data_IF_307807040875
#
_entry.id   IF_307807040875
#
_cell.length_a   1.000
_cell.length_b   1.000
_cell.length_c   1.000
_cell.angle_alpha   90.00
_cell.angle_beta   90.00
_cell.angle_gamma   90.00
#
_symmetry.space_group_name_H-M   'P 1'
#
loop_
_entity.id
_entity.type
_entity.pdbx_description
1 polymer ?
2 branched ?
3 water ?
#
# COMPACT_ATOMS: atom_id res chain seq x y z
N UNK A 4 10.68 -13.68 11.46
CA UNK A 4 11.93 -13.68 10.70
C UNK A 4 12.16 -12.37 9.95
N UNK A 5 11.21 -11.95 9.11
CA UNK A 5 11.41 -10.72 8.33
C UNK A 5 11.73 -9.49 9.13
N UNK A 6 10.86 -9.13 10.08
CA UNK A 6 10.98 -7.92 10.88
C UNK A 6 12.12 -8.04 11.88
N UNK A 7 12.35 -9.26 12.35
CA UNK A 7 13.50 -9.42 13.26
C UNK A 7 14.81 -9.17 12.52
N UNK A 8 14.90 -9.64 11.28
CA UNK A 8 16.10 -9.49 10.47
C UNK A 8 16.33 -8.10 9.93
N UNK A 9 15.30 -7.49 9.37
CA UNK A 9 15.43 -6.17 8.74
C UNK A 9 15.15 -5.02 9.68
N UNK A 10 14.29 -5.26 10.66
CA UNK A 10 14.00 -4.31 11.72
C UNK A 10 13.49 -2.97 11.26
N UNK A 11 14.15 -1.92 11.77
CA UNK A 11 13.78 -0.54 11.47
C UNK A 11 14.11 -0.19 10.02
N UNK A 12 13.07 0.22 9.30
CA UNK A 12 13.23 0.62 7.90
C UNK A 12 13.44 2.13 7.87
N UNK A 13 14.09 2.59 6.84
CA UNK A 13 14.29 4.03 6.64
C UNK A 13 14.60 4.24 5.17
N UNK A 14 14.70 5.52 4.82
CA UNK A 14 15.04 5.91 3.45
C UNK A 14 16.47 6.48 3.44
N UNK A 15 17.26 5.90 2.56
CA UNK A 15 18.65 6.32 2.36
C UNK A 15 18.93 6.53 0.87
N UNK A 16 19.19 7.78 0.50
CA UNK A 16 19.43 8.16 -0.89
C UNK A 16 18.30 7.69 -1.82
N UNK A 17 17.05 7.89 -1.42
CA UNK A 17 15.87 7.57 -2.18
C UNK A 17 15.51 6.09 -2.25
N UNK A 18 16.18 5.27 -1.45
CA UNK A 18 15.89 3.85 -1.42
C UNK A 18 15.43 3.37 -0.05
N UNK A 19 14.56 2.37 -0.06
CA UNK A 19 14.15 1.71 1.17
C UNK A 19 15.24 0.75 1.65
N UNK A 20 15.73 1.01 2.86
CA UNK A 20 16.76 0.18 3.47
C UNK A 20 16.36 -0.32 4.86
N UNK A 21 17.08 -1.38 5.29
CA UNK A 21 16.87 -1.94 6.63
C UNK A 21 17.79 -1.22 7.64
N UNK A 22 17.80 -1.68 8.88
CA UNK A 22 18.56 -1.05 9.96
C UNK A 22 20.07 -1.22 9.87
N UNK A 23 20.52 -2.08 9.01
CA UNK A 23 21.92 -2.27 8.68
C UNK A 23 22.27 -1.60 7.37
N UNK A 24 21.36 -0.78 6.82
CA UNK A 24 21.62 -0.07 5.58
C UNK A 24 21.53 -0.82 4.27
N UNK A 25 21.06 -2.05 4.25
CA UNK A 25 20.93 -2.80 3.01
C UNK A 25 19.55 -2.58 2.37
N UNK A 26 19.57 -2.50 1.06
CA UNK A 26 18.29 -2.33 0.35
C UNK A 26 17.41 -3.51 0.68
N UNK A 27 16.12 -3.23 0.85
CA UNK A 27 15.12 -4.25 1.09
C UNK A 27 13.91 -3.95 0.20
N UNK A 28 13.27 -5.01 -0.25
CA UNK A 28 12.09 -4.89 -1.12
C UNK A 28 10.96 -5.67 -0.48
N UNK A 29 9.84 -4.97 -0.26
CA UNK A 29 8.67 -5.60 0.31
C UNK A 29 7.70 -5.92 -0.82
N UNK A 30 7.11 -7.09 -0.73
CA UNK A 30 6.12 -7.59 -1.66
C UNK A 30 5.02 -8.25 -0.85
N UNK A 31 3.78 -7.77 -1.11
CA UNK A 31 2.67 -8.37 -0.38
C UNK A 31 1.34 -8.07 -1.06
N UNK A 32 0.32 -8.25 -0.24
CA UNK A 32 -1.04 -8.05 -0.70
C UNK A 32 -1.73 -6.94 0.08
N UNK A 33 -2.66 -6.27 -0.59
CA UNK A 33 -3.56 -5.35 0.03
C UNK A 33 -4.93 -6.04 0.20
N UNK A 34 -5.60 -5.73 1.29
CA UNK A 34 -7.00 -6.09 1.44
C UNK A 34 -7.76 -5.26 0.42
N UNK A 35 -9.02 -5.60 0.22
CA UNK A 35 -9.96 -4.76 -0.53
C UNK A 35 -10.54 -3.87 0.58
N UNK A 36 -11.64 -3.17 0.41
CA UNK A 36 -12.15 -2.31 1.44
C UNK A 36 -12.49 -3.12 2.70
N UNK A 37 -11.99 -2.67 3.84
CA UNK A 37 -12.29 -3.41 5.09
C UNK A 37 -13.76 -3.38 5.49
N UNK A 38 -14.53 -2.40 5.03
CA UNK A 38 -15.98 -2.37 5.34
C UNK A 38 -16.79 -3.38 4.54
N UNK A 39 -16.22 -4.01 3.53
CA UNK A 39 -16.86 -4.96 2.66
C UNK A 39 -16.27 -6.35 2.74
N UNK A 40 -14.93 -6.48 2.76
CA UNK A 40 -14.27 -7.76 2.72
C UNK A 40 -13.26 -8.04 3.82
N UNK A 41 -13.60 -7.52 5.01
CA UNK A 41 -12.86 -7.63 6.24
C UNK A 41 -12.69 -9.03 6.78
N UNK A 42 -13.56 -9.98 6.37
CA UNK A 42 -13.38 -11.35 6.77
C UNK A 42 -12.09 -11.97 6.27
N UNK A 43 -11.48 -11.45 5.19
CA UNK A 43 -10.24 -11.97 4.66
C UNK A 43 -8.99 -11.44 5.38
N UNK A 44 -9.20 -10.55 6.34
CA UNK A 44 -8.08 -9.98 7.09
C UNK A 44 -8.12 -10.50 8.52
N UNK A 45 -7.22 -11.44 8.81
CA UNK A 45 -7.15 -12.08 10.10
C UNK A 45 -5.79 -12.75 10.23
N UNK A 46 -5.40 -13.09 11.45
CA UNK A 46 -4.13 -13.77 11.66
C UNK A 46 -3.92 -14.99 10.78
N UNK A 47 -4.91 -15.86 10.68
CA UNK A 47 -4.75 -17.10 9.92
C UNK A 47 -4.52 -16.94 8.42
N UNK A 48 -5.27 -16.04 7.80
CA UNK A 48 -5.10 -15.77 6.36
C UNK A 48 -3.77 -15.06 6.15
N UNK A 49 -3.37 -14.15 7.04
CA UNK A 49 -2.12 -13.43 6.89
C UNK A 49 -0.95 -14.40 7.07
N UNK A 50 -1.11 -15.36 7.99
CA UNK A 50 -0.09 -16.37 8.21
C UNK A 50 0.04 -17.30 7.00
N UNK A 51 -1.10 -17.62 6.36
CA UNK A 51 -1.06 -18.40 5.14
C UNK A 51 -0.37 -17.62 4.02
N UNK A 52 -0.68 -16.33 3.86
CA UNK A 52 0.00 -15.52 2.85
C UNK A 52 1.52 -15.52 3.10
N UNK A 53 1.92 -15.35 4.36
CA UNK A 53 3.31 -15.32 4.70
C UNK A 53 4.01 -16.64 4.35
N UNK A 54 3.42 -17.74 4.79
CA UNK A 54 4.05 -19.03 4.64
C UNK A 54 3.94 -19.64 3.24
N UNK A 55 2.81 -19.50 2.58
CA UNK A 55 2.61 -20.15 1.27
C UNK A 55 2.94 -19.22 0.12
N UNK A 56 2.63 -17.93 0.27
CA UNK A 56 2.97 -16.99 -0.79
C UNK A 56 4.32 -16.34 -0.57
N UNK A 57 4.81 -16.22 0.67
CA UNK A 57 6.06 -15.54 0.92
C UNK A 57 5.92 -14.04 1.12
N UNK A 58 4.73 -13.53 1.44
CA UNK A 58 4.57 -12.08 1.61
C UNK A 58 5.40 -11.62 2.81
N UNK A 59 5.84 -10.37 2.76
CA UNK A 59 6.58 -9.74 3.83
C UNK A 59 5.94 -8.40 4.21
N UNK A 60 4.79 -8.09 3.64
CA UNK A 60 4.05 -6.89 4.00
C UNK A 60 2.57 -7.11 3.70
N UNK A 61 1.71 -6.51 4.54
CA UNK A 61 0.26 -6.63 4.30
C UNK A 61 -0.32 -5.23 4.41
N UNK A 62 -1.19 -4.86 3.50
CA UNK A 62 -1.79 -3.53 3.48
C UNK A 62 -3.26 -3.56 3.86
N UNK A 63 -3.64 -2.85 4.93
CA UNK A 63 -5.01 -2.77 5.39
C UNK A 63 -5.66 -1.54 4.76
N UNK A 64 -6.53 -1.75 3.78
CA UNK A 64 -7.19 -0.67 3.06
C UNK A 64 -8.47 -0.19 3.71
N UNK A 65 -8.32 0.80 4.59
CA UNK A 65 -9.43 1.37 5.32
C UNK A 65 -10.07 2.53 4.55
N UNK A 66 -11.05 2.21 3.72
CA UNK A 66 -11.77 3.25 3.00
C UNK A 66 -12.30 4.23 4.05
N UNK A 67 -12.31 5.48 3.68
CA UNK A 67 -12.82 6.55 4.51
C UNK A 67 -14.29 6.78 4.15
N UNK A 68 -14.56 6.93 2.87
CA UNK A 68 -15.91 7.09 2.38
C UNK A 68 -16.46 5.74 1.93
N UNK A 69 -17.51 5.72 1.13
CA UNK A 69 -18.10 4.51 0.58
C UNK A 69 -18.41 3.48 1.66
N UNK A 70 -19.03 3.92 2.74
CA UNK A 70 -19.36 3.07 3.87
C UNK A 70 -18.23 2.73 4.80
N UNK A 71 -17.07 3.36 4.63
CA UNK A 71 -15.86 3.21 5.39
C UNK A 71 -15.89 3.95 6.71
N UNK A 72 -14.69 4.34 7.14
CA UNK A 72 -14.47 4.92 8.45
C UNK A 72 -15.30 6.12 8.82
N UNK A 73 -15.54 7.06 7.92
CA UNK A 73 -16.33 8.26 8.31
C UNK A 73 -17.78 7.90 8.58
N UNK A 74 -18.30 6.90 7.87
CA UNK A 74 -19.69 6.49 8.07
C UNK A 74 -19.83 5.55 9.23
N UNK A 75 -18.85 4.67 9.40
CA UNK A 75 -18.83 3.71 10.49
C UNK A 75 -17.40 3.43 10.91
N UNK A 76 -16.97 4.09 11.97
CA UNK A 76 -15.59 4.07 12.44
C UNK A 76 -15.14 2.78 13.09
N UNK A 77 -16.07 1.84 13.27
CA UNK A 77 -15.76 0.54 13.84
C UNK A 77 -14.74 -0.20 13.01
N UNK A 78 -14.59 0.08 11.71
CA UNK A 78 -13.61 -0.50 10.85
C UNK A 78 -12.17 -0.23 11.28
N UNK A 79 -11.93 0.82 12.10
CA UNK A 79 -10.58 1.05 12.61
C UNK A 79 -10.10 -0.15 13.43
N UNK A 80 -11.03 -0.85 14.09
CA UNK A 80 -10.71 -2.03 14.88
C UNK A 80 -10.14 -3.15 14.03
N UNK A 81 -10.60 -3.29 12.78
CA UNK A 81 -10.08 -4.28 11.85
C UNK A 81 -8.66 -3.91 11.45
N UNK A 82 -8.38 -2.61 11.27
CA UNK A 82 -7.00 -2.15 11.07
C UNK A 82 -6.13 -2.60 12.23
N UNK A 83 -6.57 -2.40 13.47
CA UNK A 83 -5.80 -2.85 14.64
C UNK A 83 -5.56 -4.35 14.60
N UNK A 84 -6.57 -5.14 14.23
CA UNK A 84 -6.39 -6.58 14.13
C UNK A 84 -5.33 -6.94 13.10
N UNK A 85 -5.31 -6.25 11.94
CA UNK A 85 -4.30 -6.52 10.92
C UNK A 85 -2.89 -6.15 11.43
N UNK A 86 -2.79 -5.02 12.13
CA UNK A 86 -1.51 -4.54 12.64
C UNK A 86 -0.95 -5.56 13.65
N UNK A 87 -1.84 -6.01 14.53
CA UNK A 87 -1.45 -6.94 15.60
C UNK A 87 -1.04 -8.29 15.03
N UNK A 88 -1.75 -8.70 13.98
CA UNK A 88 -1.40 -9.94 13.29
C UNK A 88 -0.02 -9.81 12.68
N UNK A 89 0.26 -8.67 12.05
CA UNK A 89 1.54 -8.43 11.38
C UNK A 89 2.68 -8.46 12.40
N UNK A 90 2.43 -7.90 13.59
CA UNK A 90 3.42 -7.91 14.67
C UNK A 90 3.65 -9.35 15.13
N UNK A 91 2.57 -10.11 15.29
CA UNK A 91 2.66 -11.51 15.66
C UNK A 91 3.37 -12.40 14.65
N UNK A 92 3.25 -12.12 13.37
CA UNK A 92 3.79 -12.86 12.25
C UNK A 92 5.14 -12.32 11.78
N UNK A 93 5.58 -11.24 12.42
CA UNK A 93 6.86 -10.63 12.15
C UNK A 93 6.98 -10.21 10.68
N UNK A 94 5.94 -9.55 10.16
CA UNK A 94 5.98 -8.94 8.84
C UNK A 94 5.59 -7.47 8.94
N UNK A 95 5.81 -6.70 7.89
CA UNK A 95 5.44 -5.30 7.85
C UNK A 95 3.94 -5.13 7.55
N UNK A 96 3.42 -3.97 7.96
CA UNK A 96 2.01 -3.65 7.75
C UNK A 96 1.81 -2.19 7.38
N UNK A 97 0.99 -1.95 6.37
CA UNK A 97 0.69 -0.60 5.93
C UNK A 97 -0.73 -0.22 6.38
N UNK A 98 -0.83 0.87 7.12
CA UNK A 98 -2.11 1.38 7.59
C UNK A 98 -2.55 2.41 6.55
N UNK A 99 -3.55 2.06 5.71
CA UNK A 99 -3.94 2.93 4.60
C UNK A 99 -5.26 3.65 4.83
N UNK A 100 -5.17 4.96 4.90
CA UNK A 100 -6.30 5.92 5.00
C UNK A 100 -6.74 6.05 3.55
N UNK A 101 -7.70 5.19 3.18
CA UNK A 101 -8.00 4.92 1.81
C UNK A 101 -9.04 5.85 1.22
N UNK A 102 -8.55 7.07 0.87
CA UNK A 102 -9.39 8.06 0.20
C UNK A 102 -9.60 7.64 -1.25
N UNK A 103 -10.74 7.98 -1.83
CA UNK A 103 -10.99 7.68 -3.25
C UNK A 103 -12.08 8.62 -3.76
N UNK A 104 -13.37 8.33 -3.51
CA UNK A 104 -14.42 9.27 -3.94
C UNK A 104 -14.32 10.62 -3.24
N UNK A 105 -13.81 10.71 -2.04
CA UNK A 105 -13.42 11.82 -1.21
C UNK A 105 -12.01 12.10 -1.71
N UNK A 106 -12.02 12.77 -2.88
CA UNK A 106 -10.87 12.84 -3.77
C UNK A 106 -9.77 13.77 -3.33
N UNK A 107 -10.12 14.68 -2.47
CA UNK A 107 -9.12 15.59 -1.89
C UNK A 107 -8.90 15.12 -0.47
N UNK A 108 -7.66 14.86 -0.06
CA UNK A 108 -7.35 14.43 1.31
C UNK A 108 -7.75 15.44 2.36
N UNK A 109 -7.90 16.72 1.97
CA UNK A 109 -8.33 17.72 2.94
C UNK A 109 -9.76 17.56 3.40
N UNK A 110 -10.63 16.89 2.62
CA UNK A 110 -12.01 16.75 3.00
C UNK A 110 -12.15 16.22 4.42
N UNK A 111 -11.46 15.10 4.70
CA UNK A 111 -11.50 14.54 6.05
C UNK A 111 -10.19 14.68 6.83
N UNK A 112 -9.49 15.82 6.70
CA UNK A 112 -8.19 15.95 7.37
C UNK A 112 -8.22 15.95 8.87
N UNK A 113 -9.26 16.51 9.48
CA UNK A 113 -9.34 16.53 10.94
C UNK A 113 -9.51 15.10 11.44
N UNK A 114 -10.37 14.32 10.78
CA UNK A 114 -10.54 12.93 11.17
C UNK A 114 -9.26 12.14 10.93
N UNK A 115 -8.54 12.43 9.87
CA UNK A 115 -7.26 11.77 9.57
C UNK A 115 -6.21 12.06 10.63
N UNK A 116 -6.14 13.30 11.08
CA UNK A 116 -5.15 13.61 12.14
C UNK A 116 -5.46 12.84 13.42
N UNK A 117 -6.74 12.80 13.77
CA UNK A 117 -7.13 12.07 15.00
C UNK A 117 -6.84 10.58 14.88
N UNK A 118 -7.16 10.00 13.72
CA UNK A 118 -6.93 8.60 13.40
C UNK A 118 -5.44 8.27 13.45
N UNK A 119 -4.63 9.06 12.72
CA UNK A 119 -3.20 8.82 12.76
C UNK A 119 -2.54 9.11 14.09
N UNK A 120 -3.05 10.00 14.92
CA UNK A 120 -2.56 10.21 16.28
C UNK A 120 -2.76 8.93 17.08
N UNK A 121 -3.98 8.36 16.97
CA UNK A 121 -4.32 7.15 17.70
C UNK A 121 -3.46 5.95 17.25
N UNK A 122 -3.32 5.78 15.93
CA UNK A 122 -2.56 4.62 15.45
C UNK A 122 -1.08 4.76 15.83
N UNK A 123 -0.51 5.95 15.68
CA UNK A 123 0.91 6.10 16.00
C UNK A 123 1.15 6.07 17.51
N UNK A 124 0.19 6.48 18.31
CA UNK A 124 0.35 6.35 19.77
C UNK A 124 0.32 4.87 20.15
N UNK A 125 -0.58 4.09 19.55
CA UNK A 125 -0.66 2.67 19.82
C UNK A 125 0.52 1.84 19.36
N UNK A 126 0.98 2.03 18.12
CA UNK A 126 1.95 1.17 17.48
C UNK A 126 3.26 1.81 17.07
N UNK A 127 3.47 3.05 17.49
CA UNK A 127 4.60 3.88 17.15
C UNK A 127 5.92 3.32 17.66
N UNK A 128 5.89 2.41 18.64
CA UNK A 128 7.14 1.79 19.06
C UNK A 128 7.29 0.35 18.57
N UNK A 129 6.71 0.06 17.38
CA UNK A 129 6.99 -1.18 16.68
C UNK A 129 7.56 -0.81 15.31
N UNK A 130 8.51 -1.54 14.78
CA UNK A 130 9.15 -1.31 13.52
C UNK A 130 8.31 -1.79 12.33
N UNK A 131 7.27 -2.56 12.58
CA UNK A 131 6.43 -3.12 11.52
C UNK A 131 5.60 -2.11 10.73
N UNK A 132 5.23 -1.01 11.34
CA UNK A 132 4.25 -0.07 10.84
C UNK A 132 4.76 0.90 9.79
N UNK A 133 3.98 1.02 8.71
CA UNK A 133 4.18 1.97 7.61
C UNK A 133 2.84 2.74 7.48
N UNK A 134 2.84 4.06 7.53
CA UNK A 134 1.59 4.81 7.47
C UNK A 134 1.33 5.28 6.05
N UNK A 135 0.16 5.02 5.50
CA UNK A 135 -0.16 5.56 4.17
C UNK A 135 -1.34 6.54 4.39
N UNK A 136 -1.06 7.83 4.37
CA UNK A 136 -1.99 8.87 4.80
C UNK A 136 -3.04 9.32 3.80
N UNK A 137 -2.96 9.00 2.52
CA UNK A 137 -3.98 9.39 1.54
C UNK A 137 -3.84 8.54 0.27
N UNK A 138 -4.50 7.40 0.25
CA UNK A 138 -4.43 6.41 -0.82
C UNK A 138 -4.29 7.02 -2.22
N UNK A 139 -5.36 7.61 -2.71
CA UNK A 139 -5.39 8.13 -4.06
C UNK A 139 -6.07 9.48 -4.23
N UNK A 140 -5.33 10.54 -3.99
CA UNK A 140 -5.78 11.89 -4.32
C UNK A 140 -6.15 11.83 -5.80
N UNK A 141 -7.25 12.51 -6.20
CA UNK A 141 -7.59 12.53 -7.62
C UNK A 141 -8.44 13.77 -7.95
N UNK A 142 -8.56 14.02 -9.25
CA UNK A 142 -9.31 15.19 -9.72
C UNK A 142 -8.35 16.26 -10.20
N UNK A 143 -8.82 17.05 -11.18
CA UNK A 143 -8.03 18.15 -11.71
C UNK A 143 -7.75 19.27 -10.73
N UNK A 144 -8.61 19.50 -9.77
CA UNK A 144 -8.52 20.51 -8.74
C UNK A 144 -7.77 20.08 -7.48
N UNK A 145 -7.15 18.91 -7.50
CA UNK A 145 -6.41 18.40 -6.37
C UNK A 145 -4.95 18.26 -6.83
N UNK A 146 -4.15 19.26 -6.48
CA UNK A 146 -2.76 19.20 -6.91
C UNK A 146 -1.80 18.92 -5.74
N UNK A 147 -0.60 18.51 -6.11
CA UNK A 147 0.44 18.27 -5.11
C UNK A 147 0.71 19.54 -4.33
N UNK A 148 1.04 20.62 -5.07
CA UNK A 148 1.42 21.86 -4.34
C UNK A 148 0.30 22.49 -3.55
N UNK A 149 -0.94 22.49 -4.03
CA UNK A 149 -2.00 23.22 -3.33
C UNK A 149 -2.79 22.41 -2.34
N UNK A 150 -2.95 21.11 -2.56
CA UNK A 150 -3.78 20.27 -1.72
C UNK A 150 -3.03 19.12 -1.02
N UNK A 151 -2.26 18.35 -1.77
CA UNK A 151 -1.64 17.16 -1.17
C UNK A 151 -0.48 17.42 -0.23
N UNK A 152 0.46 18.24 -0.66
CA UNK A 152 1.65 18.54 0.15
C UNK A 152 1.24 19.21 1.43
N UNK A 153 0.39 20.20 1.40
CA UNK A 153 -0.08 20.87 2.62
C UNK A 153 -0.82 19.97 3.58
N UNK A 154 -1.64 19.06 3.05
CA UNK A 154 -2.26 18.00 3.84
C UNK A 154 -1.24 17.15 4.56
N UNK A 155 -0.25 16.66 3.81
CA UNK A 155 0.83 15.86 4.34
C UNK A 155 1.60 16.64 5.41
N UNK A 156 1.76 17.95 5.23
CA UNK A 156 2.47 18.76 6.25
C UNK A 156 1.63 19.04 7.49
N UNK A 157 0.36 18.67 7.49
CA UNK A 157 -0.45 18.72 8.69
C UNK A 157 -0.47 17.36 9.36
N UNK A 158 -0.58 16.27 8.59
CA UNK A 158 -0.72 14.94 9.19
C UNK A 158 0.61 14.30 9.63
N UNK A 159 1.69 14.55 8.91
CA UNK A 159 3.00 14.04 9.27
C UNK A 159 3.46 14.50 10.66
N UNK A 160 3.26 15.73 11.05
CA UNK A 160 3.66 16.22 12.39
C UNK A 160 2.94 15.45 13.49
N UNK A 161 1.64 15.16 13.30
CA UNK A 161 0.87 14.37 14.27
C UNK A 161 1.52 13.01 14.49
N UNK A 162 1.86 12.31 13.41
CA UNK A 162 2.50 11.01 13.47
C UNK A 162 3.88 11.10 14.14
N UNK A 163 4.67 12.08 13.71
CA UNK A 163 6.05 12.25 14.17
C UNK A 163 6.19 12.59 15.64
N UNK A 164 5.12 13.17 16.19
CA UNK A 164 5.06 13.46 17.64
C UNK A 164 5.06 12.15 18.44
N UNK A 165 4.59 11.06 17.87
CA UNK A 165 4.52 9.76 18.54
C UNK A 165 5.48 8.73 17.96
N UNK A 166 5.85 8.90 16.72
CA UNK A 166 6.66 7.91 16.00
C UNK A 166 7.59 8.68 15.06
N UNK A 167 8.82 8.86 15.52
CA UNK A 167 9.78 9.74 14.87
C UNK A 167 10.26 9.30 13.50
N UNK A 168 10.19 8.02 13.17
CA UNK A 168 10.82 7.69 11.90
C UNK A 168 10.35 6.43 11.20
N UNK A 169 9.24 5.82 11.59
CA UNK A 169 8.67 4.78 10.73
C UNK A 169 8.29 5.46 9.42
N UNK A 170 8.27 4.65 8.35
CA UNK A 170 8.00 5.14 6.99
C UNK A 170 6.57 5.67 6.84
N UNK A 171 6.46 6.78 6.13
CA UNK A 171 5.17 7.37 5.79
C UNK A 171 5.07 7.41 4.25
N UNK A 172 4.03 6.80 3.69
CA UNK A 172 3.80 6.82 2.24
C UNK A 172 2.75 7.91 1.97
N UNK A 173 3.00 8.84 1.07
CA UNK A 173 2.10 9.93 0.73
C UNK A 173 1.59 9.76 -0.72
N UNK A 174 0.27 9.83 -0.87
CA UNK A 174 -0.37 9.70 -2.16
C UNK A 174 0.03 10.87 -3.09
N UNK A 175 -0.06 10.61 -4.40
CA UNK A 175 0.23 11.64 -5.38
C UNK A 175 -0.99 11.96 -6.23
N UNK A 176 -0.84 12.99 -7.07
CA UNK A 176 -2.02 13.39 -7.87
C UNK A 176 -2.41 12.41 -8.96
N UNK A 177 -3.63 12.61 -9.48
CA UNK A 177 -4.17 11.78 -10.55
C UNK A 177 -4.19 10.29 -10.21
N UNK A 178 -4.81 10.00 -9.08
CA UNK A 178 -4.90 8.66 -8.52
C UNK A 178 -3.55 8.05 -8.26
N UNK A 179 -2.68 8.80 -7.57
CA UNK A 179 -1.32 8.39 -7.22
C UNK A 179 -0.51 7.92 -8.44
N UNK A 180 -0.56 8.74 -9.49
CA UNK A 180 0.27 8.55 -10.64
C UNK A 180 1.24 9.72 -10.88
N UNK A 181 0.95 10.88 -10.37
CA UNK A 181 1.74 12.07 -10.66
C UNK A 181 2.94 12.19 -9.72
N UNK A 182 3.87 11.23 -9.89
CA UNK A 182 5.09 11.28 -9.10
C UNK A 182 6.05 12.35 -9.56
N UNK A 183 5.94 12.76 -10.83
CA UNK A 183 6.78 13.83 -11.36
C UNK A 183 6.67 15.11 -10.54
N UNK A 184 5.47 15.60 -10.33
CA UNK A 184 5.24 16.81 -9.58
C UNK A 184 5.70 16.69 -8.14
N UNK A 185 5.42 15.54 -7.51
CA UNK A 185 5.83 15.38 -6.12
C UNK A 185 7.35 15.31 -6.03
N UNK A 186 8.00 14.69 -7.01
CA UNK A 186 9.47 14.55 -6.95
C UNK A 186 10.17 15.90 -7.17
N UNK A 187 9.51 16.82 -7.85
CA UNK A 187 10.08 18.16 -8.04
C UNK A 187 9.77 19.08 -6.87
N UNK A 188 8.98 18.66 -5.88
CA UNK A 188 8.62 19.54 -4.74
C UNK A 188 8.47 18.69 -3.48
N UNK A 189 9.52 17.97 -3.13
CA UNK A 189 9.46 16.95 -2.09
C UNK A 189 9.20 17.51 -0.69
N UNK A 190 8.66 16.66 0.18
CA UNK A 190 8.44 16.93 1.59
C UNK A 190 9.75 16.95 2.34
N UNK A 191 9.83 17.61 3.49
CA UNK A 191 11.04 17.64 4.27
C UNK A 191 11.37 16.34 5.01
N UNK A 192 10.38 15.59 5.47
CA UNK A 192 10.65 14.38 6.28
C UNK A 192 11.51 13.40 5.51
N UNK A 193 12.56 12.91 6.16
CA UNK A 193 13.53 12.04 5.53
C UNK A 193 13.06 10.62 5.34
N UNK A 194 11.98 10.23 5.99
CA UNK A 194 11.49 8.88 5.87
C UNK A 194 10.13 8.79 5.19
N UNK A 195 9.97 9.60 4.14
CA UNK A 195 8.73 9.60 3.37
C UNK A 195 9.01 8.95 2.03
N UNK A 196 7.95 8.31 1.51
CA UNK A 196 7.91 7.72 0.18
C UNK A 196 6.67 8.26 -0.53
N UNK A 197 6.71 8.32 -1.86
CA UNK A 197 5.55 8.78 -2.62
C UNK A 197 4.91 7.53 -3.23
N UNK A 198 3.59 7.47 -3.21
CA UNK A 198 2.86 6.36 -3.77
C UNK A 198 2.83 6.47 -5.29
N UNK A 199 2.97 5.33 -5.94
CA UNK A 199 2.78 5.23 -7.39
C UNK A 199 1.92 3.98 -7.62
N UNK A 200 0.82 4.11 -8.34
CA UNK A 200 -0.13 3.03 -8.59
C UNK A 200 -0.31 2.76 -10.09
N UNK A 201 -0.37 1.51 -10.47
CA UNK A 201 -0.53 1.15 -11.89
C UNK A 201 -1.44 -0.06 -12.02
N UNK A 202 -2.02 -0.17 -13.23
CA UNK A 202 -2.91 -1.26 -13.61
C UNK A 202 -2.38 -1.83 -14.91
N UNK A 203 -2.15 -3.13 -15.01
CA UNK A 203 -1.57 -3.76 -16.16
C UNK A 203 -2.41 -3.64 -17.44
N UNK A 204 -3.70 -3.30 -17.33
CA UNK A 204 -4.56 -3.06 -18.47
C UNK A 204 -4.24 -1.75 -19.20
N UNK A 205 -3.43 -0.92 -18.60
CA UNK A 205 -2.99 0.35 -19.20
C UNK A 205 -1.62 0.16 -19.79
N UNK A 206 -1.38 0.57 -21.06
CA UNK A 206 -0.04 0.47 -21.64
C UNK A 206 0.89 1.35 -20.81
N UNK A 207 1.94 0.76 -20.22
CA UNK A 207 2.70 1.47 -19.21
C UNK A 207 4.05 2.02 -19.50
N UNK A 208 4.47 2.11 -20.74
CA UNK A 208 5.86 2.50 -21.03
C UNK A 208 6.17 3.92 -20.60
N UNK A 209 5.31 4.90 -20.78
CA UNK A 209 5.61 6.25 -20.33
C UNK A 209 5.55 6.34 -18.80
N UNK A 210 4.61 5.57 -18.23
CA UNK A 210 4.49 5.58 -16.75
C UNK A 210 5.77 5.07 -16.09
N UNK A 211 6.38 4.04 -16.66
CA UNK A 211 7.68 3.55 -16.19
C UNK A 211 8.73 4.64 -16.32
N UNK A 212 8.74 5.36 -17.47
CA UNK A 212 9.69 6.47 -17.62
C UNK A 212 9.44 7.56 -16.59
N UNK A 213 8.18 7.80 -16.21
CA UNK A 213 7.86 8.79 -15.20
C UNK A 213 8.33 8.36 -13.81
N UNK A 214 8.22 7.06 -13.50
CA UNK A 214 8.75 6.61 -12.19
C UNK A 214 10.25 6.82 -12.17
N UNK A 215 10.89 6.50 -13.30
CA UNK A 215 12.34 6.68 -13.40
C UNK A 215 12.73 8.15 -13.22
N UNK A 216 11.92 9.08 -13.76
CA UNK A 216 12.18 10.51 -13.56
C UNK A 216 12.16 10.84 -12.06
N UNK A 217 11.09 10.37 -11.39
CA UNK A 217 10.98 10.60 -9.95
C UNK A 217 12.13 10.06 -9.15
N UNK A 218 12.53 8.82 -9.47
CA UNK A 218 13.65 8.20 -8.76
C UNK A 218 14.91 9.03 -8.96
N UNK A 219 15.11 9.55 -10.17
CA UNK A 219 16.22 10.40 -10.53
C UNK A 219 16.27 11.73 -9.78
N UNK A 220 15.19 12.19 -9.21
CA UNK A 220 15.15 13.35 -8.33
C UNK A 220 15.42 12.96 -6.89
N UNK A 221 15.72 11.70 -6.62
CA UNK A 221 15.97 11.21 -5.28
C UNK A 221 14.72 10.94 -4.46
N UNK A 222 13.54 10.95 -5.09
CA UNK A 222 12.33 10.62 -4.37
C UNK A 222 12.22 9.11 -4.19
N UNK A 223 11.81 8.64 -3.03
CA UNK A 223 11.59 7.21 -2.84
C UNK A 223 10.14 6.90 -3.27
N UNK A 224 9.93 5.75 -3.90
CA UNK A 224 8.59 5.42 -4.41
C UNK A 224 8.11 4.08 -3.87
N UNK A 225 6.87 4.04 -3.41
CA UNK A 225 6.33 2.75 -2.94
C UNK A 225 5.11 2.44 -3.81
N UNK A 226 5.09 1.29 -4.48
CA UNK A 226 3.94 0.92 -5.33
C UNK A 226 2.90 0.28 -4.41
N UNK A 227 2.16 1.12 -3.68
CA UNK A 227 1.28 0.66 -2.62
C UNK A 227 -0.04 0.05 -3.10
N UNK A 228 -0.25 0.10 -4.42
CA UNK A 228 -1.44 -0.54 -5.02
C UNK A 228 -1.10 -0.76 -6.50
N UNK A 229 -1.25 -1.96 -6.98
CA UNK A 229 -1.20 -2.23 -8.42
C UNK A 229 -2.11 -3.40 -8.71
N UNK A 230 -2.54 -3.49 -9.97
CA UNK A 230 -3.40 -4.62 -10.34
C UNK A 230 -3.03 -5.19 -11.70
N UNK A 231 -3.46 -6.45 -11.86
CA UNK A 231 -3.29 -7.16 -13.13
C UNK A 231 -4.41 -6.82 -14.10
N UNK A 232 -5.40 -6.09 -13.69
CA UNK A 232 -6.56 -5.68 -14.43
C UNK A 232 -6.48 -4.27 -14.96
N UNK A 233 -7.65 -3.75 -15.36
CA UNK A 233 -7.75 -2.36 -15.76
C UNK A 233 -7.84 -1.50 -14.50
N UNK A 234 -7.84 -0.18 -14.67
CA UNK A 234 -7.91 0.80 -13.61
C UNK A 234 -9.13 0.71 -12.73
N UNK A 235 -10.23 0.13 -13.25
CA UNK A 235 -11.43 -0.03 -12.45
C UNK A 235 -11.35 -1.24 -11.56
N UNK A 236 -10.32 -2.09 -11.72
CA UNK A 236 -10.18 -3.28 -10.90
C UNK A 236 -10.81 -4.48 -11.58
N UNK A 237 -11.39 -4.24 -12.77
CA UNK A 237 -12.00 -5.36 -13.52
C UNK A 237 -11.66 -5.22 -15.00
N UNK A 238 -12.25 -6.00 -15.90
CA UNK A 238 -12.05 -5.78 -17.33
C UNK A 238 -10.97 -6.61 -17.97
N UNK A 239 -10.62 -7.74 -17.41
CA UNK A 239 -9.60 -8.62 -17.95
C UNK A 239 -8.32 -8.72 -17.15
N UNK A 240 -7.51 -9.75 -17.42
CA UNK A 240 -6.22 -9.90 -16.73
C UNK A 240 -5.15 -9.75 -17.81
N UNK A 241 -4.18 -8.87 -17.59
CA UNK A 241 -3.15 -8.56 -18.58
C UNK A 241 -1.78 -8.94 -18.09
N UNK A 242 -1.47 -10.25 -18.13
CA UNK A 242 -0.24 -10.73 -17.56
C UNK A 242 1.02 -10.39 -18.27
N UNK A 243 0.99 -10.14 -19.59
CA UNK A 243 2.23 -9.73 -20.25
C UNK A 243 2.69 -8.38 -19.71
N UNK A 244 1.82 -7.37 -19.67
CA UNK A 244 2.20 -6.06 -19.14
C UNK A 244 2.47 -6.14 -17.63
N UNK A 245 1.73 -6.97 -16.91
CA UNK A 245 2.02 -7.13 -15.47
C UNK A 245 3.44 -7.61 -15.25
N UNK A 246 3.89 -8.59 -16.09
CA UNK A 246 5.24 -9.09 -15.99
C UNK A 246 6.28 -8.02 -16.30
N UNK A 247 5.98 -7.15 -17.26
CA UNK A 247 6.93 -6.07 -17.58
C UNK A 247 7.07 -5.19 -16.32
N UNK A 248 5.98 -4.82 -15.69
CA UNK A 248 6.05 -4.01 -14.46
C UNK A 248 6.74 -4.74 -13.33
N UNK A 249 6.48 -6.05 -13.19
CA UNK A 249 7.16 -6.82 -12.12
C UNK A 249 8.66 -6.69 -12.28
N UNK A 250 9.13 -6.95 -13.51
CA UNK A 250 10.56 -6.88 -13.80
C UNK A 250 11.12 -5.49 -13.57
N UNK A 251 10.38 -4.45 -13.95
CA UNK A 251 10.81 -3.08 -13.77
C UNK A 251 10.98 -2.76 -12.26
N UNK A 252 10.02 -3.21 -11.48
CA UNK A 252 10.06 -2.97 -10.03
C UNK A 252 11.25 -3.72 -9.42
N UNK A 253 11.57 -4.93 -9.87
CA UNK A 253 12.75 -5.62 -9.37
C UNK A 253 14.04 -4.92 -9.73
N UNK A 254 14.15 -4.42 -10.97
CA UNK A 254 15.34 -3.68 -11.39
C UNK A 254 15.52 -2.41 -10.56
N UNK A 255 14.43 -1.75 -10.20
CA UNK A 255 14.48 -0.50 -9.45
C UNK A 255 14.36 -0.68 -7.96
N UNK A 256 14.26 -1.92 -7.49
CA UNK A 256 14.07 -2.22 -6.08
C UNK A 256 12.86 -1.53 -5.46
N UNK A 257 11.73 -1.57 -6.17
CA UNK A 257 10.53 -0.95 -5.67
C UNK A 257 9.66 -1.99 -4.94
N UNK A 258 9.22 -1.59 -3.75
CA UNK A 258 8.35 -2.40 -2.91
C UNK A 258 6.92 -2.28 -3.41
N UNK A 259 6.10 -3.33 -3.20
CA UNK A 259 4.74 -3.27 -3.72
C UNK A 259 3.72 -4.12 -2.97
N UNK A 260 2.46 -3.73 -3.16
CA UNK A 260 1.31 -4.39 -2.61
C UNK A 260 0.25 -4.55 -3.73
N UNK A 261 -0.16 -5.76 -4.00
CA UNK A 261 -1.12 -6.07 -5.04
C UNK A 261 -2.57 -5.92 -4.57
N UNK A 262 -3.40 -5.37 -5.44
CA UNK A 262 -4.81 -5.20 -5.22
C UNK A 262 -5.59 -6.29 -5.97
N UNK A 263 -6.33 -7.12 -5.27
CA UNK A 263 -6.55 -7.16 -3.85
C UNK A 263 -6.99 -8.55 -3.37
N UNK A 264 -6.94 -8.75 -2.05
CA UNK A 264 -7.32 -9.99 -1.42
C UNK A 264 -8.80 -10.02 -1.07
N UNK A 265 -9.56 -10.52 -2.05
CA UNK A 265 -11.00 -10.69 -1.94
C UNK A 265 -11.50 -11.74 -2.93
N UNK A 266 -12.74 -12.19 -2.73
CA UNK A 266 -13.35 -13.16 -3.66
C UNK A 266 -14.34 -12.49 -4.60
N UNK A 267 -14.39 -11.16 -4.55
CA UNK A 267 -15.28 -10.39 -5.43
C UNK A 267 -15.10 -10.83 -6.88
N UNK A 268 -16.19 -10.81 -7.66
CA UNK A 268 -16.14 -11.21 -9.07
C UNK A 268 -15.65 -10.07 -9.95
N UNK A 269 -14.36 -9.81 -9.84
CA UNK A 269 -13.70 -8.75 -10.65
C UNK A 269 -12.30 -9.30 -10.93
N UNK A 270 -11.73 -8.96 -12.08
CA UNK A 270 -10.48 -9.55 -12.52
C UNK A 270 -9.33 -9.36 -11.55
N UNK A 271 -9.26 -8.24 -10.85
CA UNK A 271 -8.11 -7.98 -9.98
C UNK A 271 -8.17 -8.79 -8.67
N UNK A 272 -9.33 -9.35 -8.37
CA UNK A 272 -9.46 -10.12 -7.12
C UNK A 272 -8.55 -11.33 -7.18
N UNK A 273 -7.83 -11.62 -6.09
CA UNK A 273 -6.91 -12.74 -6.03
C UNK A 273 -7.58 -14.10 -5.80
N UNK A 274 -8.78 -14.09 -5.25
CA UNK A 274 -9.42 -15.35 -4.86
C UNK A 274 -10.71 -15.62 -5.64
N UNK A 275 -11.03 -16.91 -5.68
CA UNK A 275 -12.30 -17.32 -6.32
C UNK A 275 -13.38 -17.31 -5.24
N UNK A 276 -14.63 -17.31 -5.65
CA UNK A 276 -15.78 -17.27 -4.78
C UNK A 276 -15.78 -18.18 -3.58
N UNK A 277 -15.23 -19.38 -3.63
CA UNK A 277 -15.28 -20.27 -2.48
C UNK A 277 -14.01 -20.36 -1.64
N UNK A 278 -13.18 -19.31 -1.72
CA UNK A 278 -11.92 -19.36 -0.97
C UNK A 278 -12.22 -19.10 0.52
N UNK A 279 -11.59 -19.88 1.35
CA UNK A 279 -11.78 -19.79 2.79
C UNK A 279 -11.18 -18.49 3.27
N UNK A 280 -11.90 -17.74 4.08
CA UNK A 280 -11.43 -16.46 4.58
C UNK A 280 -10.24 -16.60 5.52
N UNK A 281 -9.98 -17.80 6.06
CA UNK A 281 -8.86 -18.03 6.93
C UNK A 281 -7.69 -18.68 6.21
N UNK A 282 -7.66 -18.72 4.88
CA UNK A 282 -6.49 -19.26 4.20
C UNK A 282 -6.51 -20.72 3.77
N UNK A 283 -5.35 -21.24 3.35
CA UNK A 283 -5.21 -22.64 2.96
C UNK A 283 -5.67 -22.91 1.53
N UNK A 284 -5.70 -21.88 0.69
CA UNK A 284 -6.24 -22.00 -0.65
C UNK A 284 -5.53 -23.02 -1.55
N UNK A 285 -6.34 -23.78 -2.26
CA UNK A 285 -5.87 -24.70 -3.29
C UNK A 285 -5.70 -23.85 -4.55
N UNK A 286 -5.12 -24.46 -5.57
CA UNK A 286 -4.93 -23.80 -6.86
C UNK A 286 -6.24 -23.35 -7.46
N UNK A 287 -7.32 -24.12 -7.33
CA UNK A 287 -8.64 -23.77 -7.82
C UNK A 287 -9.33 -22.62 -7.14
N UNK A 288 -8.92 -22.29 -5.92
CA UNK A 288 -9.49 -21.20 -5.14
C UNK A 288 -8.78 -19.86 -5.38
N UNK A 289 -7.73 -19.90 -6.18
CA UNK A 289 -7.06 -18.69 -6.59
C UNK A 289 -7.53 -18.31 -7.99
N UNK A 290 -7.70 -17.01 -8.23
CA UNK A 290 -8.10 -16.59 -9.58
C UNK A 290 -6.85 -16.57 -10.43
N UNK A 291 -6.98 -16.29 -11.71
CA UNK A 291 -5.85 -16.13 -12.60
C UNK A 291 -4.95 -15.00 -12.07
N UNK A 292 -5.50 -13.92 -11.58
CA UNK A 292 -4.70 -12.86 -10.98
C UNK A 292 -3.94 -13.34 -9.75
N UNK A 293 -4.63 -13.93 -8.77
CA UNK A 293 -4.04 -14.45 -7.56
C UNK A 293 -2.97 -15.49 -7.82
N UNK A 294 -3.16 -16.38 -8.80
CA UNK A 294 -2.15 -17.38 -9.15
C UNK A 294 -0.85 -16.75 -9.58
N UNK A 295 -0.94 -15.71 -10.41
CA UNK A 295 0.20 -14.98 -10.91
C UNK A 295 0.89 -14.22 -9.78
N UNK A 296 0.11 -13.53 -8.95
CA UNK A 296 0.73 -12.76 -7.86
C UNK A 296 1.48 -13.67 -6.91
N UNK A 297 0.85 -14.78 -6.54
CA UNK A 297 1.50 -15.76 -5.66
C UNK A 297 2.79 -16.27 -6.28
N UNK A 298 2.79 -16.61 -7.57
CA UNK A 298 4.01 -17.05 -8.21
C UNK A 298 5.09 -15.99 -8.15
N UNK A 299 4.71 -14.72 -8.41
CA UNK A 299 5.73 -13.67 -8.36
C UNK A 299 6.37 -13.57 -6.99
N UNK A 300 5.56 -13.62 -5.92
CA UNK A 300 6.13 -13.47 -4.57
C UNK A 300 6.90 -14.72 -4.17
N UNK A 301 6.45 -15.91 -4.57
CA UNK A 301 7.21 -17.13 -4.27
C UNK A 301 8.56 -17.14 -4.97
N UNK A 302 8.62 -16.66 -6.20
CA UNK A 302 9.82 -16.60 -7.04
C UNK A 302 10.84 -15.64 -6.40
N UNK A 303 10.29 -14.63 -5.73
CA UNK A 303 11.09 -13.63 -5.06
C UNK A 303 11.83 -14.25 -3.89
#
# INVERSE_FOLDING_TARGET
>A
DNDSVVEEHGQLSISNGELVNERGEQVQLKGMSSHGLQWYGQFVNYESMKWLRDDWGINVFRAAMYTSSGGYIDDPSVKEKVKEAVEAAIDLDIYVIIDWHILSDNDPNIYKEEAKDFFDEMSELYGDYPNVIYEIANEPNGSDVTWGNQIKPYAEEVIPIIRNNDPNNIIIVGTGTWSQDVHHAADNQLADPNVMYAFHFYAGTHGQNLRDQVDYALDQGAAIFVSEWGTSAATGDGGVFLDEAQVWIDFMDERNLSWANWSLTHKDESSAALMPGANPTGGWTEAELSPSGTFVREKIRES
#
